data_IF_054080196501
#
_entry.id   IF_054080196501
#
_cell.length_a   1.000
_cell.length_b   1.000
_cell.length_c   1.000
_cell.angle_alpha   90.00
_cell.angle_beta   90.00
_cell.angle_gamma   90.00
#
_symmetry.space_group_name_H-M   'P 1'
#
loop_
_entity.id
_entity.type
_entity.pdbx_description
1 polymer ?
#
# COMPACT_ATOMS: atom_id res chain seq x y z
N UNK A 1 -7.75 15.59 14.77
CA UNK A 1 -7.81 14.20 15.30
C UNK A 1 -7.07 14.12 15.91
N UNK A 2 -5.35 13.85 16.45
CA UNK A 2 -4.24 13.48 16.11
C UNK A 2 -3.98 11.80 16.30
N UNK A 3 -5.05 11.35 17.21
CA UNK A 3 -5.36 9.59 17.45
C UNK A 3 -5.60 9.25 16.38
N UNK A 4 -7.20 9.46 15.48
CA UNK A 4 -7.09 8.76 14.33
C UNK A 4 -6.36 8.92 13.36
N UNK A 5 -5.73 10.26 12.99
CA UNK A 5 -4.02 9.90 12.27
C UNK A 5 -3.24 9.13 12.74
N UNK A 6 -2.92 8.82 13.77
CA UNK A 6 -1.85 7.70 14.55
C UNK A 6 -2.42 6.32 14.19
N UNK A 7 -3.78 6.06 14.58
CA UNK A 7 -4.37 4.66 14.13
C UNK A 7 -4.03 4.44 13.17
N UNK A 8 -4.51 5.20 11.80
CA UNK A 8 -4.42 5.01 10.51
C UNK A 8 -3.13 4.95 10.17
N UNK A 9 -1.96 5.58 10.57
CA UNK A 9 -0.37 5.19 10.19
C UNK A 9 -0.40 4.29 10.84
N UNK A 10 -0.26 3.48 11.54
CA UNK A 10 -0.63 2.20 12.34
C UNK A 10 -1.02 1.15 11.55
N UNK A 11 -1.90 0.96 11.08
CA UNK A 11 -2.72 0.39 10.16
C UNK A 11 -1.85 0.24 8.96
N UNK A 12 -1.76 1.23 8.07
CA UNK A 12 -0.60 1.39 6.98
C UNK A 12 0.22 0.50 7.00
N UNK A 13 1.13 0.84 8.42
CA UNK A 13 2.38 0.38 8.48
C UNK A 13 2.13 -1.33 8.91
N UNK A 14 1.99 -1.90 9.90
CA UNK A 14 1.59 -3.20 9.56
C UNK A 14 0.71 -3.97 8.87
N UNK A 15 -0.15 -3.30 7.68
CA UNK A 15 -0.47 -4.21 6.80
C UNK A 15 0.78 -4.13 5.99
N UNK A 16 1.46 -2.92 5.30
CA UNK A 16 2.38 -3.24 4.84
C UNK A 16 3.87 -4.45 5.60
N UNK A 17 3.99 -4.43 6.32
CA UNK A 17 4.91 -5.37 7.12
C UNK A 17 4.11 -6.82 7.36
N UNK A 18 2.95 -6.68 7.65
CA UNK A 18 2.29 -8.04 7.55
C UNK A 18 2.61 -8.61 6.09
N UNK A 19 2.44 -8.14 4.81
CA UNK A 19 2.28 -8.62 3.50
C UNK A 19 4.03 -8.79 2.92
N UNK A 20 4.97 -8.05 4.04
CA UNK A 20 6.49 -7.94 3.22
C UNK A 20 6.41 -9.39 4.26
N UNK A 21 6.40 -9.57 5.15
CA UNK A 21 6.58 -10.44 6.15
C UNK A 21 6.18 -12.08 5.35
N UNK A 22 5.13 -12.12 4.94
CA UNK A 22 4.18 -13.11 4.48
C UNK A 22 4.57 -13.42 2.93
N UNK A 23 5.53 -12.54 2.25
CA UNK A 23 5.77 -12.65 1.20
C UNK A 23 7.24 -13.14 1.45
N UNK A 24 7.94 -12.90 2.11
CA UNK A 24 9.12 -13.45 2.30
C UNK A 24 8.94 -15.29 3.28
N UNK A 25 8.32 -15.32 3.91
CA UNK A 25 7.79 -16.63 4.93
C UNK A 25 7.16 -17.92 4.18
N UNK A 26 6.53 -17.03 2.46
CA UNK A 26 5.68 -18.08 2.21
C UNK A 26 6.44 -19.48 1.46
N UNK A 27 7.97 -18.94 1.08
CA UNK A 27 8.94 -20.08 0.54
C UNK A 27 8.99 -20.95 1.67
N UNK A 28 8.93 -20.75 3.16
CA UNK A 28 9.34 -21.75 4.05
C UNK A 28 8.09 -22.44 4.23
N UNK A 29 6.53 -22.22 4.37
CA UNK A 29 5.56 -23.24 5.05
C UNK A 29 4.62 -23.40 3.98
N UNK A 30 4.80 -22.75 2.35
CA UNK A 30 4.13 -23.04 1.44
C UNK A 30 4.55 -23.04 0.46
N UNK A 31 6.17 -24.06 0.35
CA UNK A 31 6.87 -24.35 -0.54
C UNK A 31 6.07 -25.90 -1.97
N UNK A 32 5.55 -24.84 -2.34
CA UNK A 32 4.51 -25.70 -3.95
C UNK A 32 3.37 -25.02 -4.41
N UNK A 33 3.22 -23.38 -4.33
CA UNK A 33 2.85 -22.56 -5.12
C UNK A 33 1.42 -22.82 -5.84
N UNK A 34 1.23 -23.83 -5.69
CA UNK A 34 0.42 -24.45 -7.20
C UNK A 34 -1.31 -24.21 -6.69
N UNK A 35 -1.71 -24.57 -5.23
CA UNK A 35 -2.75 -24.72 -4.21
C UNK A 35 -3.33 -23.09 -4.09
N UNK A 36 -4.66 -22.48 -3.76
CA UNK A 36 -5.41 -21.37 -3.62
C UNK A 36 -4.82 -21.25 -1.98
N UNK A 37 -4.00 -20.56 -1.62
CA UNK A 37 -3.75 -20.05 -0.07
C UNK A 37 -5.10 -18.54 0.46
N UNK A 38 -4.96 -19.30 1.55
CA UNK A 38 -6.15 -18.20 1.93
C UNK A 38 -5.46 -16.97 2.76
N UNK A 39 -4.48 -16.94 3.17
CA UNK A 39 -3.79 -16.19 3.65
C UNK A 39 -4.04 -14.81 2.73
N UNK A 40 -3.66 -15.53 1.40
CA UNK A 40 -3.36 -13.97 0.54
C UNK A 40 -4.77 -14.05 0.47
N UNK A 41 -6.22 -14.10 0.38
CA UNK A 41 -7.49 -13.65 0.21
C UNK A 41 -7.85 -12.62 1.32
N UNK A 42 -7.45 -13.09 2.37
CA UNK A 42 -7.96 -12.10 3.68
C UNK A 42 -7.02 -11.26 3.63
N UNK A 43 -5.25 -10.61 3.29
CA UNK A 43 -4.87 -9.55 3.35
C UNK A 43 -5.14 -9.12 1.98
N UNK A 44 -5.06 -9.52 1.26
CA UNK A 44 -6.43 -8.53 -0.04
C UNK A 44 -6.97 -7.47 0.40
N UNK A 45 -8.02 -8.09 0.98
CA UNK A 45 -8.69 -6.92 2.04
C UNK A 45 -8.27 -6.00 2.67
N UNK A 46 -7.08 -6.35 3.47
CA UNK A 46 -6.17 -5.63 4.15
C UNK A 46 -5.88 -4.26 3.21
N UNK A 47 -4.69 -5.16 1.94
CA UNK A 47 -4.21 -3.99 1.72
C UNK A 47 -5.13 -3.31 1.11
N UNK A 48 -6.23 -3.69 0.29
CA UNK A 48 -7.48 -2.50 -0.62
C UNK A 48 -7.63 -1.42 0.11
N UNK A 49 -7.83 -2.07 1.70
CA UNK A 49 -8.56 -0.64 2.73
C UNK A 49 -7.45 0.53 2.94
N UNK A 50 -6.16 -0.39 3.20
CA UNK A 50 -4.68 0.90 2.64
C UNK A 50 -4.31 0.97 2.59
N UNK A 51 -4.77 0.60 0.74
CA UNK A 51 -4.51 1.25 0.06
C UNK A 51 -5.47 2.65 -0.51
N UNK A 52 -6.73 2.46 -0.17
CA UNK A 52 -7.63 3.90 0.09
C UNK A 52 -7.26 4.46 1.18
N UNK A 53 -6.70 4.17 2.09
CA UNK A 53 -6.45 5.11 3.35
C UNK A 53 -5.10 5.67 2.69
N UNK A 54 -4.44 5.08 2.07
CA UNK A 54 -2.76 5.54 1.89
C UNK A 54 -3.06 6.50 0.72
N UNK A 55 -3.71 6.25 -0.27
CA UNK A 55 -4.47 7.36 -1.48
C UNK A 55 -4.68 8.75 -1.29
N UNK A 56 -6.00 8.17 -0.13
CA UNK A 56 -6.71 9.33 0.73
C UNK A 56 -5.98 10.84 1.35
N UNK A 57 -5.07 10.13 2.62
CA UNK A 57 -4.05 10.57 3.53
C UNK A 57 -2.93 11.09 2.63
N UNK A 58 -2.35 10.77 1.70
CA UNK A 58 -1.21 11.47 1.07
C UNK A 58 -1.68 12.15 -0.27
N UNK A 59 -2.97 12.43 -0.82
CA UNK A 59 -3.61 13.19 -1.33
C UNK A 59 -3.89 14.44 -0.96
N UNK A 60 -4.54 14.24 0.50
CA UNK A 60 -4.57 15.17 1.14
C UNK A 60 -3.52 16.24 1.89
N UNK A 61 -2.26 15.26 2.25
CA UNK A 61 -1.09 16.12 2.20
C UNK A 61 -0.43 16.40 1.39
N UNK A 62 -0.47 16.08 0.03
CA UNK A 62 0.47 16.84 -1.25
C UNK A 62 -0.64 18.17 -1.23
N UNK A 63 -2.14 17.89 -1.24
CA UNK A 63 -2.80 19.35 -1.51
C UNK A 63 -2.64 20.45 -0.36
N UNK A 64 -2.16 20.01 0.70
CA UNK A 64 -2.13 21.40 2.05
C UNK A 64 -0.55 21.85 1.57
N UNK A 65 0.54 20.88 1.51
CA UNK A 65 1.70 21.27 0.73
C UNK A 65 1.44 22.38 -0.84
N UNK A 66 0.95 22.05 -1.52
CA UNK A 66 1.08 22.52 -2.59
C UNK A 66 -0.05 23.92 -2.55
N UNK A 67 -0.48 24.24 -1.43
CA UNK A 67 -1.33 25.24 -1.19
C UNK A 67 -0.34 26.05 -0.19
N UNK A 68 0.50 25.73 0.51
CA UNK A 68 1.41 26.71 1.24
C UNK A 68 2.60 27.53 0.75
N UNK A 69 2.61 27.17 -0.22
CA UNK A 69 3.61 28.30 -1.20
C UNK A 69 5.07 27.90 -0.68
N UNK A 70 5.34 27.49 0.70
CA UNK A 70 6.52 27.90 1.16
C UNK A 70 7.06 26.25 1.42
N UNK A 71 6.96 25.27 0.52
CA UNK A 71 7.90 23.84 0.75
C UNK A 71 9.00 23.92 -0.27
N UNK A 72 10.07 22.57 0.57
CA UNK A 72 11.47 22.95 -0.28
C UNK A 72 11.03 21.73 -1.34
N UNK A 73 11.64 21.90 -2.70
CA UNK A 73 11.82 21.35 -3.69
C UNK A 73 11.51 19.61 -3.32
N UNK A 74 12.25 19.24 -2.14
CA UNK A 74 12.55 17.97 -1.91
C UNK A 74 11.49 17.26 -0.84
N UNK A 75 10.53 18.03 -0.66
CA UNK A 75 9.51 17.73 0.16
C UNK A 75 8.32 17.47 -1.30
N UNK A 76 8.15 18.60 -1.96
CA UNK A 76 7.85 18.45 -2.89
C UNK A 76 7.94 17.28 -3.69
N UNK A 77 8.59 17.07 -3.85
CA UNK A 77 9.16 15.85 -4.78
C UNK A 77 9.20 14.53 -3.67
N UNK A 78 9.13 14.40 -3.01
CA UNK A 78 8.77 13.29 -2.02
C UNK A 78 7.23 12.74 -1.68
N UNK A 79 6.89 13.98 -1.51
CA UNK A 79 5.02 14.24 -1.44
C UNK A 79 4.51 13.59 -2.87
N UNK A 80 5.46 13.56 -3.73
CA UNK A 80 4.61 13.15 -5.27
C UNK A 80 5.04 12.19 -5.58
N UNK A 81 6.44 11.62 -5.25
CA UNK A 81 6.82 10.23 -5.25
C UNK A 81 5.94 9.33 -4.62
N UNK A 82 5.42 9.68 -3.12
CA UNK A 82 4.77 8.68 -2.44
C UNK A 82 3.24 8.45 -2.82
N UNK A 83 2.84 9.45 -3.46
CA UNK A 83 1.53 9.99 -3.45
C UNK A 83 1.23 9.21 -4.92
N UNK A 84 2.05 9.40 -6.08
CA UNK A 84 1.88 8.50 -7.26
C UNK A 84 2.74 7.34 -7.55
N UNK A 85 3.34 6.89 -6.61
CA UNK A 85 4.21 5.54 -6.66
C UNK A 85 3.05 4.86 -5.68
N UNK A 86 2.15 5.10 -4.95
CA UNK A 86 1.03 4.65 -3.76
C UNK A 86 -0.11 4.45 -5.32
N UNK A 87 -0.20 5.85 -5.66
CA UNK A 87 -1.51 5.06 -6.95
C UNK A 87 -1.36 4.08 -8.24
N UNK A 88 -0.16 4.13 -8.52
CA UNK A 88 0.41 3.26 -9.62
C UNK A 88 0.48 2.14 -9.11
N UNK A 89 0.81 1.53 -7.48
CA UNK A 89 0.79 0.27 -7.01
C UNK A 89 -0.59 0.11 -6.84
N UNK A 90 -1.75 1.11 -6.50
CA UNK A 90 -3.06 0.95 -6.24
C UNK A 90 -3.48 0.02 -7.90
N UNK A 91 -3.42 0.92 -9.06
CA UNK A 91 -3.78 0.86 -9.78
C UNK A 91 -3.73 -0.82 -10.36
N UNK A 92 -2.38 -0.89 -9.96
CA UNK A 92 -2.21 -2.49 -10.62
C UNK A 92 -3.00 -3.45 -9.55
N UNK A 93 -2.87 -2.99 -8.32
CA UNK A 93 -3.15 -4.03 -7.32
C UNK A 93 -5.04 -4.35 -7.75
N UNK A 94 -5.47 -3.00 -8.05
CA UNK A 94 -7.51 -3.49 -8.02
C UNK A 94 -7.58 -3.95 -9.57
N UNK A 95 -6.30 -3.38 -10.63
CA UNK A 95 -6.82 -4.30 -11.93
C UNK A 95 -6.20 -6.03 -11.32
N UNK A 96 -5.41 -6.58 -10.98
CA UNK A 96 -4.69 -7.89 -10.91
C UNK A 96 -5.66 -8.38 -9.94
N UNK A 97 -6.59 -7.95 -8.86
CA UNK A 97 -7.35 -8.44 -8.22
C UNK A 97 -8.52 -8.70 -8.33
N UNK A 98 -9.36 -7.96 -9.61
CA UNK A 98 -10.01 -8.11 -9.89
C UNK A 98 -10.71 -8.71 -11.45
N UNK A 99 -9.65 -9.10 -11.44
CA UNK A 99 -9.36 -10.56 -11.77
C UNK A 99 -9.64 -11.63 -11.45
N UNK A 100 -8.87 -11.91 -10.50
CA UNK A 100 -9.11 -13.35 -9.05
C UNK A 100 -10.90 -13.23 -8.54
N UNK A 101 -11.24 -11.98 -8.72
CA UNK A 101 -12.41 -12.14 -7.66
C UNK A 101 -13.53 -12.00 -8.74
N UNK A 102 -13.34 -12.41 -9.81
CA UNK A 102 -14.40 -12.48 -11.22
C UNK A 102 -13.71 -14.06 -11.72
N UNK A 103 -12.99 -14.61 -10.83
CA UNK A 103 -12.46 -16.02 -11.94
C UNK A 103 -12.27 -15.78 -13.12
N UNK A 104 -11.75 -14.96 -13.30
CA UNK A 104 -11.23 -14.68 -15.24
C UNK A 104 -10.03 -15.46 -15.67
N UNK A 105 -9.50 -15.94 -15.04
CA UNK A 105 -8.05 -16.04 -15.21
C UNK A 105 -6.97 -15.31 -15.92
N UNK A 106 -7.30 -13.85 -16.27
CA UNK A 106 -6.58 -12.65 -16.05
C UNK A 106 -5.59 -12.13 -15.00
N UNK A 107 -5.68 -13.25 -13.65
CA UNK A 107 -4.51 -12.63 -13.17
C UNK A 107 -3.29 -13.00 -13.13
N UNK A 108 -2.29 -12.03 -13.18
CA UNK A 108 -1.01 -12.12 -13.26
C UNK A 108 0.19 -12.42 -12.14
N UNK A 109 0.88 -13.47 -12.38
CA UNK A 109 1.81 -13.30 -11.00
C UNK A 109 2.72 -12.42 -11.11
N UNK A 110 3.51 -12.11 -12.23
CA UNK A 110 4.45 -11.54 -12.21
C UNK A 110 3.87 -10.01 -11.62
N UNK A 111 2.59 -9.65 -11.42
CA UNK A 111 2.48 -8.54 -11.37
C UNK A 111 1.91 -8.33 -9.80
N UNK A 112 1.65 -9.65 -9.16
CA UNK A 112 1.04 -9.61 -7.44
C UNK A 112 2.84 -9.86 -7.28
N UNK A 113 4.05 -10.19 -7.52
CA UNK A 113 4.96 -10.37 -7.25
C UNK A 113 6.12 -8.97 -7.21
N UNK A 114 4.98 -8.17 -7.92
CA UNK A 114 5.81 -6.63 -8.12
C UNK A 114 4.92 -5.82 -7.13
N UNK A 115 3.75 -6.16 -6.88
CA UNK A 115 2.68 -5.58 -5.64
C UNK A 115 3.61 -6.31 -4.39
N UNK A 116 3.24 -7.36 -4.17
CA UNK A 116 4.16 -7.88 -2.73
C UNK A 116 5.47 -7.23 -2.30
N UNK A 117 6.22 -6.83 -3.27
CA UNK A 117 7.38 -6.01 -3.23
C UNK A 117 7.38 -4.70 -2.72
N UNK A 118 6.15 -4.08 -4.11
CA UNK A 118 6.32 -2.41 -4.00
C UNK A 118 4.90 -2.04 -3.06
N UNK A 119 4.02 -2.14 -2.77
CA UNK A 119 3.04 -1.91 -1.97
C UNK A 119 3.41 -1.87 -0.29
N UNK A 120 4.25 -2.81 0.75
CA UNK A 120 4.65 -2.65 1.31
C UNK A 120 5.74 -1.14 1.97
N UNK A 121 6.53 -1.03 0.63
CA UNK A 121 7.11 0.26 0.78
C UNK A 121 6.62 1.48 0.93
N UNK A 122 5.24 1.50 -0.17
CA UNK A 122 4.76 2.32 -0.32
C UNK A 122 3.64 2.75 1.28
N UNK A 123 2.92 1.69 1.95
CA UNK A 123 2.38 1.64 2.59
C UNK A 123 2.81 1.93 3.98
N UNK A 124 4.18 1.75 4.13
CA UNK A 124 5.58 2.10 5.10
C UNK A 124 5.49 3.42 5.09
N UNK A 125 5.71 4.18 3.13
CA UNK A 125 6.23 5.76 3.80
C UNK A 125 5.29 6.40 3.83
N UNK A 126 3.62 6.04 3.42
CA UNK A 126 2.78 6.29 3.08
C UNK A 126 1.92 7.04 4.61
N UNK A 127 2.59 5.60 5.62
CA UNK A 127 1.85 5.52 7.32
C UNK A 127 3.06 6.20 7.70
N UNK A 128 4.14 6.75 7.54
CA UNK A 128 5.49 7.00 8.24
C UNK A 128 5.17 8.57 7.91
N UNK A 129 4.12 9.24 6.71
CA UNK A 129 3.87 10.43 6.06
C UNK A 129 2.97 11.14 7.25
N UNK A 130 2.07 10.26 7.41
CA UNK A 130 0.78 10.49 8.24
C UNK A 130 1.23 10.63 9.62
N UNK A 131 2.32 9.88 10.13
CA UNK A 131 2.53 9.96 11.60
C UNK A 131 2.72 10.95 11.50
N UNK A 132 4.24 11.79 11.14
CA UNK A 132 4.85 12.85 11.22
C UNK A 132 3.67 14.19 11.34
N UNK A 133 2.67 14.03 10.37
CA UNK A 133 1.37 14.94 10.32
C UNK A 133 0.35 14.69 11.07
N UNK A 134 0.66 13.90 12.13
CA UNK A 134 -0.41 13.69 13.91
C UNK A 134 0.64 14.04 14.96
N UNK A 135 2.03 14.73 14.67
CA UNK A 135 2.72 15.27 15.86
C UNK A 135 2.29 16.40 16.15
#
# INVERSE_FOLDING_TARGET
MPVVKRLLSLYLMLVGLAVAVHFIAVAWYHPGGDESYPIWEVLDWFMAAAIVIALISTFVLKRRHDAGGDTSVLEHISDNAVFYGTLAVGILFFWNWSHLLRDSGGADWLIWNFIDVALPLALVAAGRRLWRAAA
#
